data_IF_558205963751
#
_entry.id   IF_558205963751
#
_cell.length_a   1.000
_cell.length_b   1.000
_cell.length_c   1.000
_cell.angle_alpha   90.00
_cell.angle_beta   90.00
_cell.angle_gamma   90.00
#
_symmetry.space_group_name_H-M   'P 1'
#
loop_
_entity.id
_entity.type
_entity.pdbx_description
1 polymer ?
#
# COMPACT_ATOMS: atom_id res chain seq x y z
N UNK A 1 -56.43 28.83 9.16
CA UNK A 1 -55.78 29.97 8.40
C UNK A 1 -54.14 29.15 9.34
N UNK A 2 -53.49 29.35 8.44
CA UNK A 2 -51.86 28.74 8.33
C UNK A 2 -51.08 29.43 9.62
N UNK A 3 -49.65 28.89 10.06
CA UNK A 3 -49.06 27.98 9.43
C UNK A 3 -48.20 28.00 10.96
N UNK A 4 -47.85 26.30 11.03
CA UNK A 4 -46.80 26.37 12.16
C UNK A 4 -44.98 26.30 11.37
N UNK A 5 -44.15 27.35 11.85
CA UNK A 5 -43.18 27.31 11.38
C UNK A 5 -41.93 26.31 12.39
N UNK A 6 -41.55 25.23 11.46
CA UNK A 6 -40.76 24.67 11.54
C UNK A 6 -38.91 24.74 11.17
N UNK A 7 -38.66 25.09 13.24
CA UNK A 7 -37.42 25.48 12.86
C UNK A 7 -36.40 23.83 12.71
N UNK A 8 -35.35 24.47 11.53
CA UNK A 8 -34.54 23.51 11.70
C UNK A 8 -33.22 23.04 12.22
N UNK A 9 -33.54 22.02 12.54
CA UNK A 9 -31.78 21.55 13.82
C UNK A 9 -30.84 21.14 13.24
N UNK A 10 -30.15 22.39 13.31
CA UNK A 10 -28.67 21.88 12.85
C UNK A 10 -27.96 20.95 13.52
N UNK A 11 -27.29 20.28 12.63
CA UNK A 11 -27.14 18.98 13.83
C UNK A 11 -24.86 18.72 13.55
N UNK A 12 -24.63 20.02 14.21
CA UNK A 12 -23.37 19.74 14.05
C UNK A 12 -22.61 18.29 14.95
N UNK A 13 -22.28 17.32 14.12
CA UNK A 13 -21.63 16.96 14.33
C UNK A 13 -20.13 16.77 15.54
N UNK A 14 -20.18 16.31 16.22
CA UNK A 14 -18.83 16.49 17.08
C UNK A 14 -18.12 15.26 16.96
N UNK A 15 -16.77 15.52 16.57
CA UNK A 15 -15.36 15.11 16.36
C UNK A 15 -14.04 15.70 16.75
N UNK A 16 -14.16 14.98 18.30
CA UNK A 16 -12.38 14.92 18.71
C UNK A 16 -12.74 13.97 20.07
N UNK A 17 -11.85 12.61 19.42
CA UNK A 17 -11.58 11.76 20.49
C UNK A 17 -10.24 11.86 20.49
N UNK A 18 -9.38 12.94 21.11
CA UNK A 18 -8.07 12.66 21.29
C UNK A 18 -7.62 11.80 22.60
N UNK A 19 -7.27 10.26 22.61
CA UNK A 19 -7.11 9.53 23.65
C UNK A 19 -5.44 9.81 23.53
N UNK A 20 -4.76 10.54 25.01
CA UNK A 20 -3.83 10.97 25.01
C UNK A 20 -3.61 8.72 25.91
N UNK A 21 -1.99 8.52 24.94
CA UNK A 21 -1.35 7.23 25.01
C UNK A 21 -0.68 7.51 25.91
N UNK A 22 -0.35 6.88 27.25
CA UNK A 22 -0.22 6.72 28.23
C UNK A 22 1.64 5.91 28.08
N UNK A 23 2.37 6.37 28.28
CA UNK A 23 3.37 5.82 27.94
C UNK A 23 4.10 5.31 29.64
N UNK A 24 4.31 4.27 29.99
CA UNK A 24 4.79 3.50 31.04
C UNK A 24 6.00 3.16 30.90
N UNK A 25 6.95 3.79 31.63
CA UNK A 25 8.66 3.85 31.75
C UNK A 25 8.59 2.02 32.81
N UNK A 26 9.68 1.43 31.88
CA UNK A 26 10.29 0.48 32.45
C UNK A 26 11.00 0.68 33.66
N UNK A 27 11.35 0.43 34.76
CA UNK A 27 12.13 0.14 36.15
C UNK A 27 12.75 -1.29 36.26
N UNK A 28 14.15 -1.36 35.80
CA UNK A 28 14.95 -1.99 36.11
C UNK A 28 15.88 -1.67 37.07
N UNK A 29 15.95 -2.61 38.05
CA UNK A 29 17.13 -2.65 38.95
C UNK A 29 17.38 -2.51 40.56
N UNK A 30 17.24 -3.25 41.37
CA UNK A 30 18.34 -3.07 42.77
C UNK A 30 17.39 -3.17 44.08
N UNK A 31 17.78 -3.98 44.85
CA UNK A 31 18.96 -4.85 45.21
C UNK A 31 18.74 -5.49 46.73
N UNK A 32 18.98 -6.74 46.96
CA UNK A 32 19.45 -7.76 48.40
C UNK A 32 20.25 -6.60 49.37
N UNK A 33 20.38 -6.83 50.33
CA UNK A 33 19.96 -7.83 51.35
C UNK A 33 20.00 -8.18 52.83
N UNK A 34 19.78 -9.43 53.40
CA UNK A 34 20.55 -9.58 54.67
C UNK A 34 19.16 -9.28 55.91
N UNK A 35 18.32 -10.87 56.49
CA UNK A 35 18.66 -11.26 57.54
C UNK A 35 18.07 -11.30 58.65
N UNK A 36 17.41 -12.09 59.26
CA UNK A 36 17.18 -13.01 59.90
C UNK A 36 15.84 -13.73 60.74
N UNK A 37 16.29 -14.87 61.23
CA UNK A 37 14.95 -15.03 62.19
C UNK A 37 13.85 -16.41 61.45
N UNK A 38 14.47 -17.95 62.04
CA UNK A 38 13.36 -19.02 62.62
C UNK A 38 12.47 -19.30 61.88
N UNK A 39 12.13 -20.86 61.06
CA UNK A 39 12.22 -21.82 61.43
C UNK A 39 10.87 -22.30 61.43
N UNK A 40 10.64 -23.88 61.00
CA UNK A 40 9.79 -24.91 60.97
C UNK A 40 9.42 -25.25 59.51
N UNK A 41 9.92 -26.09 59.99
CA UNK A 41 9.70 -28.07 58.59
C UNK A 41 8.78 -28.55 58.34
N UNK A 42 7.85 -28.48 57.28
CA UNK A 42 6.83 -29.42 57.24
C UNK A 42 6.43 -29.62 55.55
N UNK A 43 6.86 -30.67 55.12
CA UNK A 43 6.37 -31.74 54.63
C UNK A 43 5.59 -31.97 52.91
N UNK A 44 6.21 -32.10 51.95
CA UNK A 44 5.43 -32.93 50.92
C UNK A 44 4.54 -33.75 51.32
N UNK A 45 3.62 -33.70 50.21
CA UNK A 45 3.52 -34.89 49.34
C UNK A 45 3.03 -34.62 47.86
N UNK A 46 3.68 -34.69 47.32
CA UNK A 46 3.47 -35.44 45.39
C UNK A 46 2.46 -35.74 45.79
N UNK A 47 1.58 -35.92 44.67
CA UNK A 47 0.56 -36.70 44.19
C UNK A 47 -0.08 -36.72 42.92
N UNK A 48 1.16 -37.14 42.50
CA UNK A 48 1.13 -37.50 40.74
C UNK A 48 -0.81 -38.69 40.83
N UNK A 49 -1.56 -38.06 40.11
CA UNK A 49 -2.55 -39.10 39.37
C UNK A 49 -2.49 -38.24 38.45
N UNK A 50 -2.31 -39.37 37.57
CA UNK A 50 -3.12 -40.63 36.25
C UNK A 50 -3.76 -39.21 35.22
N UNK A 51 -2.58 -39.46 33.95
CA UNK A 51 -2.82 -39.75 32.53
C UNK A 51 -4.03 -40.78 32.16
N UNK A 52 -5.01 -40.05 31.53
CA UNK A 52 -5.63 -41.15 29.89
C UNK A 52 -6.15 -40.09 29.05
N UNK A 53 -6.02 -40.39 27.90
CA UNK A 53 -6.58 -39.78 26.82
C UNK A 53 -7.74 -39.66 26.31
N UNK A 54 -9.04 -38.62 26.07
CA UNK A 54 -10.23 -38.87 25.46
C UNK A 54 -9.90 -37.80 23.78
N UNK A 55 -9.74 -38.38 23.08
CA UNK A 55 -10.37 -38.80 21.73
C UNK A 55 -11.64 -38.71 21.55
N UNK A 56 -12.12 -37.41 21.86
CA UNK A 56 -13.78 -37.11 21.11
C UNK A 56 -13.67 -35.77 20.10
N UNK A 57 -14.22 -37.03 19.03
CA UNK A 57 -13.58 -36.06 17.50
C UNK A 57 -15.04 -34.81 18.18
N UNK A 58 -14.31 -33.16 17.73
CA UNK A 58 -15.25 -32.09 17.72
C UNK A 58 -14.18 -31.20 17.13
N UNK A 59 -14.06 -31.92 15.69
CA UNK A 59 -13.65 -30.65 14.22
C UNK A 59 -14.68 -29.34 14.34
N UNK A 60 -14.28 -28.60 15.65
CA UNK A 60 -14.95 -26.92 15.58
C UNK A 60 -14.74 -26.95 14.04
N UNK A 61 -15.80 -26.15 13.43
CA UNK A 61 -15.52 -25.05 12.24
C UNK A 61 -14.50 -24.79 11.85
N UNK A 62 -13.17 -25.33 11.70
CA UNK A 62 -11.93 -24.01 11.70
C UNK A 62 -13.03 -22.90 10.58
N UNK A 63 -12.79 -21.82 11.82
CA UNK A 63 -13.52 -20.64 11.17
C UNK A 63 -13.26 -20.49 10.00
N UNK A 64 -13.72 -20.54 8.65
CA UNK A 64 -13.99 -20.38 7.79
C UNK A 64 -13.47 -19.02 7.49
N UNK A 65 -12.42 -18.85 7.26
CA UNK A 65 -12.07 -17.26 7.38
C UNK A 65 -13.29 -16.66 6.35
N UNK A 66 -13.51 -15.72 7.79
CA UNK A 66 -14.78 -14.47 6.97
C UNK A 66 -13.45 -13.60 6.04
N UNK A 67 -13.39 -14.24 4.92
CA UNK A 67 -13.36 -12.89 3.87
C UNK A 67 -14.34 -12.48 3.91
N UNK A 68 -14.42 -11.64 5.16
CA UNK A 68 -15.42 -10.03 5.04
C UNK A 68 -15.10 -9.46 3.51
N UNK A 69 -16.07 -9.85 3.01
CA UNK A 69 -15.70 -9.26 1.15
C UNK A 69 -15.43 -7.35 1.72
N UNK A 70 -14.07 -7.38 1.62
CA UNK A 70 -13.43 -6.12 1.56
C UNK A 70 -14.67 -5.46 0.70
N UNK A 71 -14.96 -4.35 1.49
CA UNK A 71 -15.32 -3.00 0.89
C UNK A 71 -15.31 -3.02 -0.60
N UNK A 72 -13.80 -3.62 -0.88
CA UNK A 72 -13.23 -3.08 -2.62
C UNK A 72 -13.28 -3.90 -3.24
N UNK A 73 -13.76 -5.37 -2.98
CA UNK A 73 -14.30 -6.25 -3.97
C UNK A 73 -15.28 -6.44 -4.60
N UNK A 74 -16.16 -5.65 -3.95
CA UNK A 74 -17.72 -5.21 -5.12
C UNK A 74 -17.11 -4.39 -6.02
N UNK A 75 -16.02 -3.55 -6.08
CA UNK A 75 -16.10 -2.48 -6.62
C UNK A 75 -14.50 -2.77 -7.75
N UNK A 76 -15.10 -4.17 -7.80
CA UNK A 76 -13.25 -4.91 -8.30
C UNK A 76 -13.72 -4.71 -10.50
N UNK A 77 -14.27 -4.10 -10.89
CA UNK A 77 -14.60 -3.92 -12.22
C UNK A 77 -12.95 -2.51 -12.44
N UNK A 78 -12.13 -3.38 -13.38
CA UNK A 78 -11.19 -2.83 -14.02
C UNK A 78 -11.67 -1.60 -14.62
N UNK A 79 -11.11 -0.65 -14.42
CA UNK A 79 -11.18 0.53 -15.75
C UNK A 79 -10.88 0.04 -17.32
N UNK A 80 -12.20 0.33 -17.76
CA UNK A 80 -12.21 -0.27 -19.39
C UNK A 80 -10.86 0.45 -20.08
N UNK A 81 -10.19 -0.11 -20.68
CA UNK A 81 -9.28 0.50 -21.69
C UNK A 81 -9.74 1.82 -22.45
N UNK A 82 -8.38 3.13 -22.91
CA UNK A 82 -9.74 4.01 -23.83
C UNK A 82 -9.14 3.46 -25.07
N UNK A 83 -8.79 2.23 -25.36
CA UNK A 83 -8.74 1.79 -27.00
C UNK A 83 -9.87 0.90 -26.59
N UNK A 84 -10.62 0.27 -25.97
CA UNK A 84 -11.75 -0.06 -26.45
C UNK A 84 -11.46 -1.83 -26.10
N UNK A 85 -10.77 -1.93 -25.78
CA UNK A 85 -10.16 -3.47 -25.44
C UNK A 85 -8.66 -3.67 -26.07
N UNK A 86 -8.53 -3.09 -26.96
CA UNK A 86 -7.03 -3.53 -27.69
C UNK A 86 -6.06 -3.06 -26.72
N UNK A 87 -5.30 -4.72 -26.54
CA UNK A 87 -4.32 -4.33 -25.47
C UNK A 87 -2.66 -4.15 -25.60
N UNK A 88 -3.03 -2.41 -25.89
CA UNK A 88 -1.69 -1.74 -26.45
C UNK A 88 -0.47 -1.75 -25.76
N UNK A 89 -0.89 -1.72 -24.11
CA UNK A 89 0.09 -2.04 -23.56
C UNK A 89 1.21 -3.07 -23.13
N UNK A 90 0.31 -4.47 -23.63
CA UNK A 90 0.95 -5.26 -23.55
C UNK A 90 1.82 -6.09 -24.29
N UNK A 91 1.36 -5.40 -25.67
CA UNK A 91 2.22 -5.71 -27.43
C UNK A 91 3.19 -4.74 -26.98
N UNK A 92 2.93 -3.59 -26.03
CA UNK A 92 4.67 -2.21 -26.22
C UNK A 92 5.39 -3.04 -25.16
N UNK A 93 4.84 -3.85 -24.08
CA UNK A 93 5.79 -4.00 -23.22
C UNK A 93 6.57 -5.53 -23.67
N UNK A 94 5.70 -6.12 -24.39
CA UNK A 94 6.46 -7.50 -25.16
C UNK A 94 7.14 -6.89 -26.09
N UNK A 95 6.74 -6.16 -27.41
CA UNK A 95 7.81 -5.66 -28.32
C UNK A 95 9.11 -4.84 -27.71
N UNK A 96 8.94 -4.10 -26.67
CA UNK A 96 10.30 -3.17 -26.09
C UNK A 96 10.99 -4.96 -24.83
N UNK A 97 10.07 -5.78 -24.56
CA UNK A 97 11.16 -7.17 -23.48
C UNK A 97 11.90 -8.07 -24.54
N UNK A 98 11.52 -7.81 -26.06
CA UNK A 98 11.87 -8.70 -27.32
C UNK A 98 13.32 -7.64 -27.91
N UNK A 99 12.87 -6.17 -28.18
CA UNK A 99 14.22 -5.41 -27.98
C UNK A 99 15.25 -4.93 -27.09
N UNK A 100 14.98 -4.85 -26.06
CA UNK A 100 15.82 -5.12 -24.89
C UNK A 100 16.75 -6.21 -24.55
N UNK A 101 16.16 -7.76 -24.83
CA UNK A 101 16.32 -9.08 -24.78
C UNK A 101 18.09 -8.67 -25.74
N UNK A 102 17.71 -8.66 -27.33
CA UNK A 102 18.31 -8.47 -28.75
C UNK A 102 19.24 -7.27 -28.40
N UNK A 103 18.97 -6.34 -27.46
CA UNK A 103 20.06 -5.50 -27.26
C UNK A 103 21.21 -6.17 -26.20
N UNK A 104 20.49 -6.34 -25.16
CA UNK A 104 21.28 -7.19 -24.06
C UNK A 104 22.66 -8.68 -25.06
N UNK A 105 21.74 -9.55 -25.90
CA UNK A 105 22.62 -10.10 -26.51
C UNK A 105 23.80 -9.94 -27.65
N UNK A 106 23.05 -8.44 -27.92
CA UNK A 106 24.40 -7.87 -29.35
C UNK A 106 25.07 -7.16 -28.11
N UNK A 107 25.36 -7.13 -26.88
CA UNK A 107 26.17 -6.13 -25.95
C UNK A 107 25.82 -4.51 -26.28
N UNK A 108 24.43 -4.75 -26.65
CA UNK A 108 24.05 -3.14 -26.70
C UNK A 108 23.27 -2.46 -27.94
N UNK A 109 24.08 -1.17 -28.51
CA UNK A 109 22.94 -0.75 -29.53
C UNK A 109 21.22 0.10 -29.64
N UNK A 110 21.44 0.79 -30.62
CA UNK A 110 19.71 0.81 -30.74
C UNK A 110 18.79 0.28 -30.26
N UNK A 111 18.63 -1.14 -30.41
CA UNK A 111 17.34 -1.82 -30.00
C UNK A 111 17.50 -2.16 -28.42
N UNK A 112 18.76 -1.89 -27.93
CA UNK A 112 18.42 -1.78 -26.74
C UNK A 112 17.54 -0.84 -25.74
N UNK A 113 18.04 0.44 -26.42
CA UNK A 113 17.34 1.87 -26.52
C UNK A 113 16.11 1.85 -26.41
N UNK A 114 16.07 1.50 -27.42
CA UNK A 114 14.62 1.12 -28.07
C UNK A 114 13.44 0.71 -26.86
N UNK A 115 14.52 -1.13 -27.11
CA UNK A 115 13.59 -1.98 -26.27
C UNK A 115 13.64 -1.63 -24.59
N UNK A 116 14.12 -0.55 -24.18
CA UNK A 116 14.09 -0.18 -22.67
C UNK A 116 12.82 1.09 -23.05
N UNK A 117 12.65 2.31 -24.00
CA UNK A 117 12.06 3.23 -23.87
C UNK A 117 10.81 2.58 -24.05
N UNK A 118 10.57 1.61 -25.45
CA UNK A 118 9.04 1.25 -25.17
C UNK A 118 8.36 0.21 -24.49
N UNK A 119 9.17 -0.66 -23.46
CA UNK A 119 9.17 -1.63 -22.73
C UNK A 119 8.35 0.02 -21.13
N UNK A 120 9.33 0.47 -20.99
CA UNK A 120 9.08 1.52 -19.82
C UNK A 120 7.62 2.62 -20.27
N UNK A 121 7.44 2.62 -21.53
CA UNK A 121 6.28 3.56 -21.58
C UNK A 121 4.78 2.24 -21.57
N UNK A 122 5.17 1.34 -21.99
CA UNK A 122 3.86 -0.10 -21.60
C UNK A 122 3.91 -0.02 -20.50
N UNK A 123 4.65 -0.18 -19.31
CA UNK A 123 5.09 -0.71 -18.08
C UNK A 123 4.41 1.14 -17.55
N UNK A 124 4.11 2.10 -17.69
CA UNK A 124 3.70 3.46 -17.31
C UNK A 124 2.45 3.53 -17.72
N UNK A 125 1.58 3.29 -19.23
CA UNK A 125 0.80 3.29 -19.20
C UNK A 125 -0.48 2.34 -18.64
N UNK A 126 0.04 1.31 -18.55
CA UNK A 126 -0.74 0.33 -17.27
C UNK A 126 -0.51 1.14 -15.56
N UNK A 127 0.55 0.94 -15.11
CA UNK A 127 0.32 1.83 -14.23
C UNK A 127 -0.21 2.61 -14.15
N UNK A 128 0.02 4.04 -14.94
CA UNK A 128 -1.08 5.42 -14.78
C UNK A 128 -2.61 5.16 -15.16
N UNK A 129 -2.89 4.14 -15.59
CA UNK A 129 -4.03 3.62 -15.89
C UNK A 129 -5.02 3.14 -14.32
N UNK A 130 -4.30 2.24 -13.75
CA UNK A 130 -4.90 1.37 -12.66
C UNK A 130 -4.64 2.69 -11.66
N UNK A 131 -3.36 3.96 -10.99
CA UNK A 131 -3.52 4.57 -10.54
C UNK A 131 -4.47 5.77 -10.36
N UNK A 132 -4.56 6.53 -11.35
CA UNK A 132 -5.33 6.96 -11.74
C UNK A 132 -6.94 7.04 -11.54
N UNK A 133 -7.27 5.56 -11.62
CA UNK A 133 -8.96 5.05 -11.60
C UNK A 133 -8.50 4.71 -10.03
N UNK A 134 -7.57 5.17 -8.92
CA UNK A 134 -7.66 4.67 -7.60
C UNK A 134 -8.14 3.14 -7.36
N UNK A 135 -7.38 2.29 -8.47
CA UNK A 135 -7.73 0.88 -8.22
C UNK A 135 -6.59 0.34 -7.08
N UNK A 136 -5.03 0.79 -7.52
CA UNK A 136 -3.61 0.35 -6.80
C UNK A 136 -3.29 1.95 -6.60
N UNK A 137 -2.13 1.69 -5.97
CA UNK A 137 -1.43 2.72 -5.86
C UNK A 137 0.27 2.71 -6.21
N UNK A 138 0.48 3.02 -7.33
CA UNK A 138 1.62 2.81 -7.71
C UNK A 138 2.65 4.10 -7.93
N UNK A 139 2.37 4.99 -6.54
CA UNK A 139 2.63 6.66 -6.47
C UNK A 139 4.73 6.57 -6.44
N UNK A 140 4.85 5.44 -6.30
CA UNK A 140 6.32 5.51 -6.01
C UNK A 140 6.87 4.94 -7.70
N UNK A 141 6.63 3.96 -8.61
CA UNK A 141 6.80 3.82 -9.47
C UNK A 141 6.51 4.70 -10.14
N UNK A 142 5.69 5.32 -10.50
CA UNK A 142 5.33 6.43 -11.40
C UNK A 142 6.20 8.05 -11.27
N UNK A 143 6.50 8.17 -9.86
CA UNK A 143 7.36 9.30 -9.34
C UNK A 143 8.49 9.14 -9.79
N UNK A 144 8.74 7.88 -9.89
CA UNK A 144 10.35 7.55 -10.03
C UNK A 144 10.67 7.72 -11.67
N UNK A 145 9.44 7.30 -12.44
CA UNK A 145 9.78 7.96 -13.55
C UNK A 145 10.44 9.18 -13.96
N UNK A 146 9.66 9.93 -14.05
CA UNK A 146 10.58 11.40 -14.03
C UNK A 146 11.59 11.95 -13.43
N UNK A 147 11.79 11.29 -12.33
CA UNK A 147 12.90 11.35 -11.54
C UNK A 147 14.35 10.68 -12.39
N UNK A 148 14.25 9.70 -12.59
CA UNK A 148 14.87 8.94 -13.63
C UNK A 148 15.22 9.93 -14.88
N UNK A 149 14.48 10.31 -15.45
CA UNK A 149 14.18 11.14 -16.22
C UNK A 149 14.59 12.54 -16.04
N UNK A 150 14.82 12.92 -15.33
CA UNK A 150 15.68 13.99 -14.83
C UNK A 150 16.88 14.14 -14.57
N UNK A 151 17.65 12.88 -13.97
CA UNK A 151 18.84 12.15 -13.57
C UNK A 151 19.37 12.07 -14.98
N UNK A 152 18.72 11.85 -16.35
CA UNK A 152 19.19 11.36 -17.64
C UNK A 152 19.56 12.74 -18.71
N UNK A 153 18.53 13.31 -18.23
CA UNK A 153 18.41 15.02 -18.32
C UNK A 153 19.79 15.86 -18.24
N UNK A 154 19.93 15.95 -16.94
CA UNK A 154 21.23 15.91 -16.28
C UNK A 154 22.41 15.86 -16.92
N UNK A 155 23.05 14.34 -16.45
CA UNK A 155 24.01 13.58 -17.11
C UNK A 155 24.03 14.13 -18.91
N UNK A 156 22.95 13.93 -19.63
CA UNK A 156 23.03 14.67 -20.82
C UNK A 156 23.60 15.97 -21.23
N UNK A 157 23.24 17.14 -20.48
CA UNK A 157 23.36 18.14 -21.05
C UNK A 157 24.62 18.27 -20.48
N UNK A 158 25.27 18.28 -18.94
CA UNK A 158 26.36 18.54 -18.28
C UNK A 158 27.21 17.80 -17.70
N UNK A 159 26.80 16.33 -18.35
CA UNK A 159 27.81 15.19 -18.19
C UNK A 159 27.99 14.63 -17.30
N UNK A 160 28.79 13.61 -17.04
CA UNK A 160 29.17 12.95 -15.16
C UNK A 160 29.59 13.35 -14.03
N UNK A 161 28.86 14.49 -13.23
CA UNK A 161 29.46 15.03 -12.48
C UNK A 161 30.32 14.37 -11.41
N UNK A 162 31.28 14.84 -11.12
CA UNK A 162 31.92 14.30 -10.40
C UNK A 162 31.69 14.13 -8.89
N UNK A 163 30.91 15.03 -8.48
CA UNK A 163 29.70 15.39 -7.02
C UNK A 163 28.42 14.37 -7.37
N UNK A 164 28.39 13.38 -7.18
CA UNK A 164 27.16 12.94 -6.91
C UNK A 164 25.85 13.58 -6.60
N UNK A 165 26.48 13.97 -5.17
CA UNK A 165 25.48 14.62 -4.47
C UNK A 165 24.51 16.03 -5.01
N UNK A 166 25.02 16.33 -6.34
CA UNK A 166 24.84 17.64 -6.89
C UNK A 166 23.39 16.88 -7.71
N UNK A 167 24.08 15.29 -8.24
CA UNK A 167 22.58 14.88 -9.25
C UNK A 167 21.40 14.90 -8.42
N UNK A 168 21.93 13.86 -7.01
CA UNK A 168 20.60 13.95 -5.85
C UNK A 168 19.98 14.67 -5.52
N UNK A 169 20.52 16.38 -5.25
CA UNK A 169 20.09 17.71 -4.94
C UNK A 169 19.26 17.94 -5.90
N UNK A 170 19.19 17.03 -7.40
CA UNK A 170 18.03 17.47 -8.33
C UNK A 170 16.60 16.57 -8.14
N UNK A 171 17.27 15.08 -7.82
CA UNK A 171 16.73 14.07 -8.33
C UNK A 171 15.04 14.19 -7.32
N UNK A 172 15.90 14.65 -5.69
CA UNK A 172 15.47 14.31 -4.60
C UNK A 172 14.07 14.93 -4.50
N UNK A 173 14.30 16.19 -5.15
CA UNK A 173 12.55 17.05 -5.17
C UNK A 173 11.81 17.04 -6.08
N UNK A 174 12.26 16.38 -7.39
CA UNK A 174 11.68 16.45 -8.25
C UNK A 174 10.85 14.99 -7.87
N UNK A 175 11.52 13.92 -7.64
CA UNK A 175 10.68 12.54 -6.89
C UNK A 175 9.40 13.00 -5.89
N UNK A 176 10.30 13.77 -5.08
CA UNK A 176 9.16 13.91 -3.83
C UNK A 176 8.31 15.32 -3.86
N UNK A 177 8.37 15.62 -5.28
CA UNK A 177 6.99 16.87 -5.73
C UNK A 177 5.79 16.06 -6.30
N UNK A 178 6.52 15.23 -7.20
CA UNK A 178 5.74 13.94 -8.23
C UNK A 178 5.27 13.07 -7.49
N UNK A 179 5.58 12.35 -6.26
CA UNK A 179 5.46 11.62 -5.46
C UNK A 179 4.46 12.07 -4.68
N UNK A 180 4.09 13.61 -4.04
CA UNK A 180 3.39 14.21 -2.75
C UNK A 180 1.68 14.42 -4.21
N UNK A 181 2.17 14.66 -5.33
CA UNK A 181 1.21 15.14 -6.12
C UNK A 181 0.21 13.73 -6.66
N UNK A 182 1.00 13.19 -6.98
CA UNK A 182 0.07 11.71 -7.67
C UNK A 182 -0.18 11.30 -6.44
N UNK A 183 0.13 11.16 -5.15
CA UNK A 183 -0.42 10.56 -4.11
C UNK A 183 -1.90 10.90 -3.65
N UNK A 184 -1.64 12.42 -3.40
CA UNK A 184 -2.96 13.46 -3.62
C UNK A 184 -4.16 13.61 -4.67
N UNK A 185 -3.95 12.81 -5.85
CA UNK A 185 -4.42 12.61 -7.07
C UNK A 185 -5.43 10.92 -6.87
N UNK A 186 -4.28 10.39 -6.69
CA UNK A 186 -5.04 8.78 -5.89
C UNK A 186 -5.90 9.32 -5.01
N UNK A 187 -6.04 9.66 -3.97
CA UNK A 187 -6.77 9.99 -2.60
C UNK A 187 -7.92 10.67 -3.47
N UNK A 188 -7.76 11.70 -4.29
CA UNK A 188 -9.03 11.90 -4.75
C UNK A 188 -9.81 10.72 -5.47
N UNK A 189 -9.46 10.12 -6.27
CA UNK A 189 -9.98 9.05 -7.20
C UNK A 189 -10.48 7.85 -6.23
N UNK A 190 -10.02 7.84 -5.17
CA UNK A 190 -10.32 6.77 -3.98
C UNK A 190 -11.58 7.14 -3.51
N UNK A 191 -11.40 8.11 -3.15
CA UNK A 191 -12.84 8.91 -2.25
C UNK A 191 -13.84 8.69 -3.27
N UNK A 192 -13.60 9.70 -4.43
CA UNK A 192 -15.00 9.46 -5.49
C UNK A 192 -15.25 7.63 -5.71
N UNK A 193 -15.04 6.90 -5.95
CA UNK A 193 -15.02 5.34 -5.97
C UNK A 193 -15.85 5.34 -4.97
N UNK A 194 -15.18 5.21 -3.31
CA UNK A 194 -15.73 5.16 -2.33
C UNK A 194 -17.33 5.28 -1.99
N UNK A 195 -17.43 7.13 -2.61
CA UNK A 195 -18.44 7.75 -2.51
C UNK A 195 -19.49 7.41 -3.68
N UNK A 196 -19.45 6.48 -4.55
CA UNK A 196 -20.48 5.72 -5.76
C UNK A 196 -20.89 4.66 -4.96
N UNK A 197 -22.23 4.59 -4.82
CA UNK A 197 -23.26 3.77 -3.77
C UNK A 197 -23.49 2.29 -4.74
N UNK A 198 -23.22 1.22 -4.25
CA UNK A 198 -23.37 0.17 -5.08
C UNK A 198 -24.25 -0.12 -6.33
N UNK A 199 -24.20 -0.03 -7.61
CA UNK A 199 -25.51 -0.05 -8.25
C UNK A 199 -26.28 -1.19 -7.70
N UNK A 200 -27.52 -0.68 -7.13
CA UNK A 200 -28.24 -1.68 -6.74
C UNK A 200 -28.83 -2.41 -7.98
N UNK A 201 -29.58 -3.60 -7.82
CA UNK A 201 -29.98 -4.15 -9.17
C UNK A 201 -31.09 -3.72 -10.06
N UNK A 202 -30.63 -3.85 -11.03
CA UNK A 202 -31.56 -3.03 -11.77
C UNK A 202 -33.21 -4.04 -11.72
N UNK A 203 -34.29 -3.26 -11.74
CA UNK A 203 -35.61 -3.72 -12.13
C UNK A 203 -35.66 -4.34 -13.35
N UNK A 204 -35.83 -5.48 -13.54
CA UNK A 204 -36.35 -6.54 -14.62
C UNK A 204 -37.44 -5.77 -15.31
#
# INVERSE_FOLDING_TARGET
MAGQRSKRRSRKRRTDGSATRAVAPRRERQAAPDASGEGTRAVTPRRERQSAPDASGGSAPRAAGRHSPSPLGAFGERPPSPFGGLPVSEIAIFAGAVGLIVGLVRHGGPALIVGVIVCTLGVLEVTAREHFSGYRSHTTLLAAAPAVGAEVAVVALFGVPHQRLLILLVIIPVYALCFWWLRRRFRVARHTRLARPPSGPRPR
#
